data_IF_928993147363
#
_entry.id   IF_928993147363
#
_cell.length_a   1.000
_cell.length_b   1.000
_cell.length_c   1.000
_cell.angle_alpha   90.00
_cell.angle_beta   90.00
_cell.angle_gamma   90.00
#
_symmetry.space_group_name_H-M   'P 1'
#
loop_
_entity.id
_entity.type
_entity.pdbx_description
1 polymer ?
#
# COMPACT_ATOMS: atom_id res chain seq x y z
N UNK A 1 -37.30 33.90 -21.63
CA UNK A 1 -37.15 32.73 -21.72
C UNK A 1 -36.30 31.76 -20.97
N UNK A 2 -36.49 32.02 -19.30
CA UNK A 2 -35.29 31.19 -18.88
C UNK A 2 -35.91 29.94 -18.57
N UNK A 3 -35.64 28.62 -18.61
CA UNK A 3 -35.59 27.58 -18.19
C UNK A 3 -34.71 27.07 -17.02
N UNK A 4 -34.75 27.63 -15.82
CA UNK A 4 -34.12 26.56 -14.89
C UNK A 4 -34.40 25.15 -14.85
N UNK A 5 -33.55 24.42 -15.23
CA UNK A 5 -33.39 23.07 -15.50
C UNK A 5 -32.93 22.81 -14.14
N UNK A 6 -34.01 22.26 -13.18
CA UNK A 6 -33.68 21.84 -12.05
C UNK A 6 -32.82 20.15 -11.85
N UNK A 7 -31.78 20.45 -11.54
CA UNK A 7 -31.02 19.08 -11.38
C UNK A 7 -31.94 18.82 -9.46
N UNK A 8 -32.66 17.70 -9.72
CA UNK A 8 -33.50 17.48 -8.47
C UNK A 8 -32.24 17.14 -7.49
N UNK A 9 -32.89 17.27 -6.36
CA UNK A 9 -31.46 16.91 -4.99
C UNK A 9 -31.25 15.72 -5.34
N UNK A 10 -29.54 15.90 -5.62
CA UNK A 10 -28.22 14.77 -5.03
C UNK A 10 -28.71 14.81 -3.26
N UNK A 11 -29.80 14.24 -3.33
CA UNK A 11 -30.00 13.73 -1.78
C UNK A 11 -28.39 13.65 -1.21
N UNK A 12 -28.14 14.02 0.12
CA UNK A 12 -27.19 14.31 0.86
C UNK A 12 -26.19 13.05 0.44
N UNK A 13 -24.97 13.18 0.77
CA UNK A 13 -24.08 12.17 0.75
C UNK A 13 -23.95 11.37 1.98
N UNK A 14 -24.41 9.72 1.52
CA UNK A 14 -24.43 8.59 2.22
C UNK A 14 -23.45 8.83 3.22
N UNK A 15 -22.76 8.56 4.41
CA UNK A 15 -21.80 8.53 5.32
C UNK A 15 -21.18 7.12 4.90
N UNK A 16 -21.24 6.92 3.41
CA UNK A 16 -20.32 5.61 3.44
C UNK A 16 -19.06 5.63 3.82
N UNK A 17 -18.53 4.80 4.91
CA UNK A 17 -17.45 4.81 4.79
C UNK A 17 -16.36 4.85 3.96
N UNK A 18 -15.17 5.77 3.62
CA UNK A 18 -14.91 5.88 1.96
C UNK A 18 -13.93 4.60 2.06
N UNK A 19 -13.91 3.50 2.82
CA UNK A 19 -13.37 2.31 2.30
C UNK A 19 -13.19 2.22 1.02
N UNK A 20 -12.35 1.75 0.40
CA UNK A 20 -12.24 1.41 -0.94
C UNK A 20 -12.59 0.02 -1.27
N UNK A 21 -13.23 -0.08 -2.23
CA UNK A 21 -13.81 -1.49 -2.47
C UNK A 21 -12.80 -2.49 -2.08
N UNK A 22 -13.47 -2.91 -1.09
CA UNK A 22 -12.02 -4.16 -1.00
C UNK A 22 -11.66 -5.27 -2.08
N UNK A 23 -10.50 -5.50 -2.23
CA UNK A 23 -10.04 -6.27 -3.51
C UNK A 23 -11.33 -7.89 -3.46
N UNK A 24 -11.03 -8.39 -4.68
CA UNK A 24 -12.25 -9.77 -4.44
C UNK A 24 -11.32 -10.42 -3.50
N UNK A 25 -12.21 -11.30 -2.89
CA UNK A 25 -11.27 -12.72 -2.21
C UNK A 25 -10.70 -13.71 -3.18
N UNK A 26 -10.07 -13.11 -4.24
CA UNK A 26 -8.97 -14.11 -4.02
C UNK A 26 -7.68 -13.96 -3.08
N UNK A 27 -8.18 -14.76 -2.29
CA UNK A 27 -7.41 -14.62 -1.19
C UNK A 27 -5.79 -15.65 -1.34
N UNK A 28 -4.92 -14.83 -1.83
CA UNK A 28 -3.62 -15.49 -2.21
C UNK A 28 -3.32 -14.67 -1.20
N UNK A 29 -2.29 -15.33 0.08
CA UNK A 29 -1.16 -14.35 0.94
C UNK A 29 -0.42 -13.89 0.17
N UNK A 30 -0.31 -13.11 1.30
CA UNK A 30 0.53 -11.69 0.54
C UNK A 30 2.17 -12.58 0.45
N UNK A 31 1.99 -11.95 -1.11
CA UNK A 31 3.36 -12.68 -1.54
C UNK A 31 4.67 -12.25 -0.46
N UNK A 32 5.59 -13.22 -0.78
CA UNK A 32 6.64 -12.95 -0.04
C UNK A 32 7.52 -11.97 -0.03
N UNK A 33 6.91 -11.69 -1.48
CA UNK A 33 7.73 -10.53 -1.41
C UNK A 33 7.16 -8.72 -1.07
N UNK A 34 6.00 -9.07 -1.09
CA UNK A 34 4.74 -7.84 -0.23
C UNK A 34 5.45 -7.48 1.01
N UNK A 35 6.05 -9.02 1.75
CA UNK A 35 6.11 -8.98 3.07
C UNK A 35 7.40 -8.05 3.09
N UNK A 36 8.25 -8.62 2.30
CA UNK A 36 9.77 -7.86 2.62
C UNK A 36 9.88 -6.99 2.14
N UNK A 37 9.02 -6.33 1.24
CA UNK A 37 8.94 -4.77 1.07
C UNK A 37 8.10 -3.90 2.05
N UNK A 38 7.43 -4.56 2.37
CA UNK A 38 6.95 -3.45 4.01
C UNK A 38 7.85 -3.79 4.62
N UNK A 39 8.50 -4.49 5.23
CA UNK A 39 9.71 -4.46 6.40
C UNK A 39 10.29 -3.50 5.94
N UNK A 40 10.75 -3.16 4.45
CA UNK A 40 12.15 -2.39 4.36
C UNK A 40 11.44 -1.18 4.09
N UNK A 41 10.02 -0.39 4.38
CA UNK A 41 9.56 0.99 4.17
C UNK A 41 9.64 0.78 5.33
N UNK A 42 10.09 2.10 5.89
CA UNK A 42 9.72 2.38 7.15
C UNK A 42 8.32 3.03 7.87
N UNK A 43 8.02 2.78 9.02
CA UNK A 43 6.43 3.64 8.90
C UNK A 43 7.04 4.50 10.29
N UNK A 44 6.70 5.38 10.15
CA UNK A 44 7.01 6.82 10.66
C UNK A 44 5.45 8.00 11.23
N UNK A 45 5.20 8.57 12.02
CA UNK A 45 3.79 9.12 12.71
C UNK A 45 4.46 10.59 11.44
N UNK A 46 3.15 10.94 10.70
CA UNK A 46 3.44 11.99 9.88
C UNK A 46 3.63 13.59 10.37
N UNK A 47 3.54 13.59 12.03
CA UNK A 47 3.99 14.65 12.28
C UNK A 47 5.59 14.86 12.84
N UNK A 48 6.00 13.77 12.33
CA UNK A 48 8.19 13.63 12.58
C UNK A 48 8.36 13.79 11.20
N UNK A 49 7.61 14.07 10.60
CA UNK A 49 8.56 14.46 8.65
C UNK A 49 8.51 15.80 8.63
N UNK A 50 10.20 16.46 8.48
CA UNK A 50 10.46 17.52 8.29
C UNK A 50 10.00 17.62 6.88
N UNK A 51 9.11 18.71 6.32
CA UNK A 51 8.66 19.35 5.10
C UNK A 51 7.96 17.65 4.22
N UNK A 52 6.95 17.71 4.40
CA UNK A 52 6.42 16.72 3.82
C UNK A 52 5.93 16.93 2.16
N UNK A 53 6.15 15.96 1.27
CA UNK A 53 5.86 16.42 -0.22
C UNK A 53 4.55 16.65 -0.49
N UNK A 54 3.37 16.38 0.18
CA UNK A 54 2.40 16.20 0.21
C UNK A 54 1.59 16.24 1.73
N UNK A 55 -0.11 17.25 2.17
CA UNK A 55 -0.24 17.11 3.41
C UNK A 55 -1.63 16.10 3.00
N UNK A 56 -2.00 15.25 1.83
CA UNK A 56 -3.02 14.37 1.70
C UNK A 56 -2.20 13.14 1.14
N UNK A 57 -3.05 12.03 1.65
CA UNK A 57 -2.67 10.75 0.81
C UNK A 57 -3.24 10.46 -0.28
N UNK A 58 -2.70 10.37 -1.23
CA UNK A 58 -3.09 10.70 -2.91
C UNK A 58 -3.82 8.68 -3.18
N UNK A 59 -3.96 8.19 -1.93
CA UNK A 59 -4.85 6.85 -2.10
C UNK A 59 -5.88 7.25 -1.51
N UNK A 60 -6.29 7.32 -0.58
CA UNK A 60 -7.80 7.45 0.10
C UNK A 60 -8.09 9.39 -0.25
N UNK A 61 -7.39 9.92 -0.61
CA UNK A 61 -8.06 11.53 -0.79
C UNK A 61 -8.41 12.40 0.29
N UNK A 62 -7.72 11.64 2.01
CA UNK A 62 -7.85 12.50 3.16
C UNK A 62 -6.58 13.13 3.33
N UNK A 63 -6.80 13.92 3.99
CA UNK A 63 -5.23 14.78 4.49
C UNK A 63 -4.98 14.28 5.37
N UNK A 64 -3.45 13.75 5.89
CA UNK A 64 -2.48 13.44 6.97
C UNK A 64 -2.97 14.36 8.51
N UNK A 65 -3.07 13.54 9.47
CA UNK A 65 -3.40 13.72 10.93
C UNK A 65 -1.78 13.59 11.52
N UNK A 66 -1.46 14.10 11.98
CA UNK A 66 -0.11 14.21 12.82
C UNK A 66 0.15 13.42 13.66
N UNK A 67 -1.04 12.30 14.08
CA UNK A 67 -0.90 10.68 14.72
C UNK A 67 -0.76 9.96 13.14
N UNK A 68 -1.23 9.87 12.48
CA UNK A 68 -1.48 9.23 11.36
C UNK A 68 0.02 8.27 10.88
N UNK A 69 0.28 7.21 11.04
CA UNK A 69 1.05 6.55 10.49
C UNK A 69 0.97 6.34 9.07
N UNK A 70 2.14 6.39 7.83
CA UNK A 70 2.86 6.55 7.03
C UNK A 70 3.81 5.97 6.82
N UNK A 71 3.55 5.89 5.41
CA UNK A 71 4.94 4.92 4.95
C UNK A 71 5.64 6.39 3.78
N UNK A 72 6.77 6.38 4.05
CA UNK A 72 7.33 7.29 2.56
C UNK A 72 8.67 6.55 2.14
N UNK A 73 7.86 6.80 0.60
CA UNK A 73 9.21 5.37 -0.65
C UNK A 73 10.49 6.18 -0.30
N UNK A 74 11.46 5.30 -0.50
CA UNK A 74 12.76 5.94 -0.25
C UNK A 74 13.13 6.70 -1.57
N UNK A 75 12.80 6.16 -2.35
CA UNK A 75 12.79 6.00 -3.79
C UNK A 75 12.52 7.37 -4.82
N UNK A 76 11.23 7.81 -4.16
CA UNK A 76 10.50 9.09 -4.69
C UNK A 76 10.11 9.60 -3.93
N UNK A 77 10.06 9.14 -2.33
CA UNK A 77 9.62 10.03 -1.34
C UNK A 77 8.03 10.35 -1.29
N UNK A 78 7.47 10.27 -2.20
CA UNK A 78 5.93 10.45 -1.83
C UNK A 78 5.45 9.47 -0.20
N UNK A 79 4.20 10.18 0.18
CA UNK A 79 4.29 9.52 1.33
C UNK A 79 2.63 9.28 1.25
N UNK A 80 2.83 7.83 1.99
CA UNK A 80 1.13 7.36 2.06
C UNK A 80 0.64 7.38 3.44
N UNK A 81 -0.76 7.14 4.00
CA UNK A 81 -0.99 5.79 5.13
C UNK A 81 -0.18 4.97 4.90
N UNK A 82 -0.27 4.17 6.12
CA UNK A 82 0.23 3.00 5.85
C UNK A 82 -0.18 2.25 5.87
N UNK A 83 -1.91 1.89 5.97
CA UNK A 83 -2.69 0.90 5.52
C UNK A 83 -3.35 1.26 3.81
N UNK A 84 -2.67 2.32 3.45
CA UNK A 84 -3.21 3.06 2.08
C UNK A 84 -2.32 1.99 1.27
N UNK A 85 -0.90 2.28 1.63
CA UNK A 85 0.30 1.82 0.95
C UNK A 85 0.50 0.33 0.93
N UNK A 86 0.00 -0.59 2.28
CA UNK A 86 0.14 -2.07 2.59
C UNK A 86 -0.82 -2.60 1.61
N UNK A 87 -2.62 -2.23 1.59
CA UNK A 87 -3.41 -2.48 0.46
C UNK A 87 -3.13 -2.60 -0.41
N UNK A 88 -2.16 -2.14 -1.23
CA UNK A 88 -1.89 -1.54 -2.39
C UNK A 88 -0.48 -2.84 -2.67
N UNK A 89 0.50 -3.08 -1.66
CA UNK A 89 1.15 -3.83 -2.13
C UNK A 89 0.57 -5.22 -1.67
N UNK A 90 0.08 -5.52 -1.29
CA UNK A 90 -0.34 -7.12 -0.31
C UNK A 90 -2.18 -7.32 -1.00
N UNK A 91 -2.86 -6.76 -1.19
CA UNK A 91 -4.09 -6.19 -1.89
C UNK A 91 -4.09 -6.14 -3.07
N UNK A 92 -3.53 -5.91 -4.17
CA UNK A 92 -3.62 -5.42 -5.33
C UNK A 92 -1.98 -6.17 -5.84
N UNK A 93 -0.79 -6.64 -5.13
CA UNK A 93 0.08 -7.03 -5.58
C UNK A 93 1.03 -6.17 -6.21
N UNK A 94 1.22 -4.86 -6.18
CA UNK A 94 0.91 -3.72 -6.76
C UNK A 94 3.22 -2.98 -6.31
N UNK A 95 3.84 -3.33 -6.28
CA UNK A 95 4.90 -3.18 -5.84
C UNK A 95 5.66 -1.74 -6.19
N UNK A 96 5.04 -0.72 -6.48
CA UNK A 96 5.11 0.40 -7.30
C UNK A 96 4.70 1.72 -6.70
N UNK A 97 4.81 2.97 -6.51
CA UNK A 97 4.08 4.10 -6.24
C UNK A 97 3.28 4.27 -7.18
N UNK A 98 1.86 4.44 -6.58
CA UNK A 98 0.53 4.94 -6.61
C UNK A 98 0.85 6.12 -7.40
N UNK A 99 1.83 6.81 -7.25
CA UNK A 99 1.73 8.44 -7.87
C UNK A 99 2.73 8.60 -9.09
N UNK A 100 4.30 7.87 -9.26
CA UNK A 100 4.65 7.82 -10.02
C UNK A 100 5.09 6.46 -11.03
N UNK A 101 4.69 5.44 -10.47
CA UNK A 101 4.97 4.50 -10.77
C UNK A 101 6.45 3.99 -10.53
N UNK A 102 7.27 4.22 -9.82
CA UNK A 102 8.26 4.37 -9.16
C UNK A 102 8.62 2.64 -8.56
N UNK A 103 9.37 1.62 -8.60
CA UNK A 103 9.46 0.37 -7.75
C UNK A 103 10.13 0.62 -6.58
N UNK A 104 9.40 0.08 -5.50
CA UNK A 104 9.94 0.32 -3.98
C UNK A 104 11.07 -0.36 -3.65
N UNK A 105 11.87 -1.32 -4.04
CA UNK A 105 13.04 -2.12 -4.32
C UNK A 105 14.17 -0.97 -4.86
N UNK A 106 15.17 -0.44 -5.00
CA UNK A 106 15.78 0.56 -5.98
C UNK A 106 16.61 -0.78 -6.74
N UNK A 107 17.07 0.00 -7.90
CA UNK A 107 17.71 -1.36 -8.46
C UNK A 107 18.89 -1.74 -7.85
N UNK A 108 20.14 -1.59 -7.42
CA UNK A 108 20.41 -1.98 -6.46
C UNK A 108 19.88 -2.74 -5.44
N UNK A 109 19.20 -2.76 -4.88
CA UNK A 109 18.79 -3.67 -3.70
C UNK A 109 17.95 -4.56 -4.27
N UNK A 110 17.93 -5.49 -5.06
CA UNK A 110 17.26 -5.88 -6.12
C UNK A 110 17.66 -7.47 -6.12
N UNK A 111 18.92 -7.38 -5.83
CA UNK A 111 19.74 -8.49 -5.73
C UNK A 111 19.82 -9.23 -4.39
N UNK A 112 19.91 -8.26 -3.52
CA UNK A 112 19.27 -8.67 -2.18
C UNK A 112 18.09 -8.33 -1.63
N UNK A 113 17.28 -8.39 -2.24
CA UNK A 113 15.67 -8.41 -1.89
C UNK A 113 15.44 -9.94 -2.84
N UNK A 114 15.42 -10.23 -4.17
CA UNK A 114 15.81 -11.34 -4.17
C UNK A 114 16.39 -12.67 -3.91
N UNK A 115 17.70 -12.18 -2.95
CA UNK A 115 18.35 -13.46 -2.27
C UNK A 115 17.73 -13.33 -0.97
N UNK A 116 17.03 -12.71 -0.20
CA UNK A 116 16.36 -12.40 0.94
C UNK A 116 14.84 -13.79 0.76
N UNK A 117 13.90 -13.55 -1.09
CA UNK A 117 12.94 -13.90 -1.33
C UNK A 117 13.36 -15.51 -1.26
N UNK A 118 14.06 -15.82 -2.12
CA UNK A 118 14.52 -17.37 -2.75
C UNK A 118 14.78 -17.79 -1.17
N UNK A 119 15.55 -17.06 -0.44
CA UNK A 119 15.94 -17.73 0.91
C UNK A 119 15.17 -18.58 1.76
N UNK A 120 14.06 -17.39 1.83
CA UNK A 120 12.50 -17.41 2.40
C UNK A 120 11.89 -18.80 1.93
N UNK A 121 11.51 -18.85 0.56
CA UNK A 121 11.05 -19.81 -0.28
C UNK A 121 11.48 -21.17 -0.14
N UNK A 122 13.02 -21.25 0.14
CA UNK A 122 13.51 -22.48 0.35
C UNK A 122 13.35 -23.17 1.63
N UNK A 123 13.32 -21.97 2.22
CA UNK A 123 13.13 -22.42 4.19
C UNK A 123 11.60 -23.16 3.86
N UNK A 124 10.34 -22.64 3.45
CA UNK A 124 9.01 -23.22 3.24
C UNK A 124 9.36 -24.34 2.49
N UNK A 125 9.55 -24.48 1.50
CA UNK A 125 9.94 -25.92 0.93
C UNK A 125 10.64 -27.06 1.61
N UNK A 126 10.95 -26.73 2.96
CA UNK A 126 11.96 -27.58 3.42
C UNK A 126 10.92 -28.61 4.27
N UNK A 127 10.10 -27.60 5.09
CA UNK A 127 9.23 -27.79 5.52
C UNK A 127 7.50 -28.44 5.29
N UNK A 128 7.11 -28.32 3.94
CA UNK A 128 6.28 -29.43 3.73
C UNK A 128 6.47 -30.60 3.09
N UNK A 129 7.98 -31.20 3.56
CA UNK A 129 8.31 -32.38 3.14
C UNK A 129 8.10 -32.96 4.38
N UNK A 130 8.06 -32.40 5.29
CA UNK A 130 7.97 -32.91 6.88
C UNK A 130 6.70 -33.60 7.08
N UNK A 131 5.14 -32.31 6.90
CA UNK A 131 4.18 -33.09 7.13
C UNK A 131 3.54 -33.61 6.31
N UNK A 132 4.12 -34.23 5.37
CA UNK A 132 3.38 -35.35 4.32
C UNK A 132 3.50 -36.74 4.91
N UNK A 133 4.74 -36.84 5.82
CA UNK A 133 4.93 -38.42 6.21
C UNK A 133 4.49 -38.36 7.70
N UNK A 134 3.34 -37.56 8.12
CA UNK A 134 2.77 -38.02 9.19
C UNK A 134 0.37 -38.22 9.33
#
# INVERSE_FOLDING_TARGET
MFKIIGLPDFLEPEPVSTSWPDPPPTLTKPDSAAILAGEMLPVVRFSDINRPESECCAVCLYDFENDDEIRRLTNCRHIFHRGCLDRWMMGYNQMTCPLCRTQFIPDHLQLEFNQRLWSQSSAVSSQLLDESSS
#
